data_IF_688844689762
#
_entry.id   IF_688844689762
#
_cell.length_a   1.000
_cell.length_b   1.000
_cell.length_c   1.000
_cell.angle_alpha   90.00
_cell.angle_beta   90.00
_cell.angle_gamma   90.00
#
_symmetry.space_group_name_H-M   'P 1'
#
loop_
_entity.id
_entity.type
_entity.pdbx_description
1 polymer ?
#
# COMPACT_ATOMS: atom_id res chain seq x y z
N UNK A 1 -6.36 -21.68 40.66
CA UNK A 1 -6.88 -22.35 39.66
C UNK A 1 -6.41 -21.05 38.98
N UNK A 2 -5.31 -20.78 37.98
CA UNK A 2 -4.70 -19.76 36.75
C UNK A 2 -5.75 -18.90 36.10
N UNK A 3 -6.68 -17.86 36.65
CA UNK A 3 -7.07 -17.90 35.76
C UNK A 3 -6.99 -16.93 34.55
N UNK A 4 -6.67 -17.72 33.62
CA UNK A 4 -6.20 -17.64 32.07
C UNK A 4 -7.00 -16.34 31.84
N UNK A 5 -6.28 -14.90 31.49
CA UNK A 5 -6.87 -13.99 30.27
C UNK A 5 -6.77 -13.98 29.49
N UNK A 6 -7.76 -13.69 28.22
CA UNK A 6 -7.48 -13.84 27.23
C UNK A 6 -8.18 -11.93 26.19
N UNK A 7 -6.82 -11.79 25.76
CA UNK A 7 -7.22 -10.64 25.11
C UNK A 7 -7.89 -10.80 23.48
N UNK A 8 -8.48 -10.26 23.02
CA UNK A 8 -8.78 -10.42 21.58
C UNK A 8 -9.27 -8.75 21.10
N UNK A 9 -8.40 -8.29 20.13
CA UNK A 9 -8.71 -7.12 19.03
C UNK A 9 -8.59 -7.20 17.59
N UNK A 10 -9.17 -6.11 17.79
CA UNK A 10 -9.65 -5.76 15.97
C UNK A 10 -9.92 -4.26 15.67
N UNK A 11 -9.47 -4.69 14.21
CA UNK A 11 -8.28 -2.92 14.03
C UNK A 11 -9.95 -2.88 12.70
N UNK A 12 -10.86 -1.65 12.59
CA UNK A 12 -11.02 -1.12 10.93
C UNK A 12 -10.96 -0.02 11.06
N UNK A 13 -11.91 0.89 9.98
CA UNK A 13 -12.48 0.04 8.84
C UNK A 13 -11.72 -0.66 7.98
N UNK A 14 -11.40 -1.97 7.49
CA UNK A 14 -10.61 -2.68 6.59
C UNK A 14 -11.17 -2.54 5.32
N UNK A 15 -12.35 -3.26 4.75
CA UNK A 15 -12.78 -2.44 3.56
C UNK A 15 -12.71 -0.61 3.45
N UNK A 16 -13.49 -0.20 3.91
CA UNK A 16 -13.26 1.56 3.88
C UNK A 16 -11.80 1.60 3.48
N UNK A 17 -11.14 1.60 4.20
CA UNK A 17 -9.36 1.46 3.99
C UNK A 17 -8.46 1.10 2.44
N UNK A 18 -8.82 -0.60 2.63
CA UNK A 18 -7.97 -1.03 1.61
C UNK A 18 -8.22 -1.58 0.30
N UNK A 19 -9.59 -1.51 0.15
CA UNK A 19 -10.55 -1.33 -1.28
C UNK A 19 -10.78 0.13 -2.23
N UNK A 20 -10.24 1.17 -1.29
CA UNK A 20 -10.76 2.30 -1.55
C UNK A 20 -9.13 2.87 -2.17
N UNK A 21 -8.82 2.08 -3.82
CA UNK A 21 -7.77 2.79 -3.77
C UNK A 21 -8.10 2.95 -5.44
N UNK A 22 -7.31 3.68 -5.99
CA UNK A 22 -7.00 3.83 -7.44
C UNK A 22 -5.83 3.35 -7.87
N UNK A 23 -4.68 3.34 -7.21
CA UNK A 23 -3.63 2.90 -8.48
C UNK A 23 -3.53 1.00 -7.29
N UNK A 24 -2.93 0.22 -7.96
CA UNK A 24 -2.60 -0.89 -7.32
C UNK A 24 -1.65 -0.90 -6.08
N UNK A 25 -0.40 0.36 -6.09
CA UNK A 25 0.14 0.84 -5.20
C UNK A 25 -0.75 1.39 -3.89
N UNK A 26 -1.64 1.69 -3.89
CA UNK A 26 -2.98 2.52 -2.98
C UNK A 26 -3.54 1.36 -2.52
N UNK A 27 -3.62 -0.08 -2.78
CA UNK A 27 -4.01 -1.32 -2.56
C UNK A 27 -3.62 -1.76 -2.05
N UNK A 28 -2.09 -2.10 -2.24
CA UNK A 28 -0.99 -2.73 -1.72
C UNK A 28 -0.83 -2.09 -0.02
N UNK A 29 -0.70 -0.10 -0.52
CA UNK A 29 -0.52 0.13 0.81
C UNK A 29 -1.69 0.40 1.67
N UNK A 30 -3.02 0.44 1.65
CA UNK A 30 -3.68 -0.10 2.51
C UNK A 30 -3.50 -1.09 3.33
N UNK A 31 -3.36 -2.42 2.56
CA UNK A 31 -2.56 -3.64 3.26
C UNK A 31 -1.93 -3.69 4.06
N UNK A 32 -0.78 -3.14 3.65
CA UNK A 32 0.56 -2.89 4.20
C UNK A 32 0.23 -2.19 5.91
N UNK A 33 -0.52 -1.28 5.75
CA UNK A 33 -1.07 -0.35 6.72
C UNK A 33 -1.77 -1.19 7.99
N UNK A 34 -2.56 -1.62 6.82
CA UNK A 34 -3.77 -1.86 8.23
C UNK A 34 -2.75 -3.54 9.17
N UNK A 35 -1.93 -4.25 8.55
CA UNK A 35 -1.50 -5.32 8.91
C UNK A 35 -0.27 -4.95 9.64
N UNK A 36 0.37 -3.99 9.61
CA UNK A 36 1.37 -3.37 9.99
C UNK A 36 0.88 -2.58 11.43
N UNK A 37 -0.37 -1.97 11.56
CA UNK A 37 -0.79 -1.52 12.75
C UNK A 37 -1.26 -2.70 13.40
N UNK A 38 -1.78 -3.99 13.10
CA UNK A 38 -1.99 -5.44 13.77
C UNK A 38 -0.52 -5.40 14.37
N UNK A 39 -0.09 -5.16 13.78
CA UNK A 39 1.67 -5.62 14.38
C UNK A 39 2.00 -5.25 15.04
N UNK A 40 1.62 -3.48 15.17
CA UNK A 40 2.10 -2.90 16.91
C UNK A 40 1.42 -3.50 17.78
N UNK A 41 -0.21 -3.42 17.49
CA UNK A 41 -1.04 -3.96 18.52
C UNK A 41 -0.68 -5.21 19.07
N UNK A 42 -0.22 -5.70 18.12
CA UNK A 42 0.92 -7.48 18.78
C UNK A 42 1.73 -7.68 19.41
N UNK A 43 3.10 -6.31 19.41
CA UNK A 43 4.19 -5.96 19.15
C UNK A 43 3.84 -5.44 20.69
N UNK A 44 3.06 -4.41 21.13
CA UNK A 44 2.17 -3.74 22.52
C UNK A 44 2.06 -4.71 23.39
N UNK A 45 0.65 -5.92 22.67
CA UNK A 45 0.51 -7.02 23.81
C UNK A 45 1.79 -7.52 24.44
N UNK A 46 2.95 -8.30 23.62
CA UNK A 46 3.60 -9.08 23.89
C UNK A 46 4.85 -8.06 25.15
N UNK A 47 5.04 -6.31 25.07
CA UNK A 47 5.40 -5.75 25.34
C UNK A 47 5.00 -5.72 26.95
N UNK A 48 3.35 -6.16 26.73
CA UNK A 48 2.84 -5.57 28.35
C UNK A 48 2.96 -7.19 29.15
N UNK A 49 3.25 -8.06 28.33
CA UNK A 49 3.48 -9.22 28.71
C UNK A 49 2.73 -10.45 28.47
N UNK A 50 1.76 -10.39 27.11
CA UNK A 50 1.46 -11.67 26.85
C UNK A 50 1.92 -12.32 25.74
N UNK A 51 1.11 -13.10 25.16
CA UNK A 51 1.82 -14.11 24.49
C UNK A 51 0.71 -13.99 22.93
N UNK A 52 0.94 -14.12 21.98
CA UNK A 52 0.06 -14.09 21.24
C UNK A 52 -0.76 -15.57 20.45
N UNK A 53 -1.43 -15.83 20.50
CA UNK A 53 -1.97 -17.36 20.37
C UNK A 53 -3.01 -17.61 19.14
N UNK A 54 -3.59 -16.43 18.57
CA UNK A 54 -3.76 -16.62 17.27
C UNK A 54 -4.37 -15.15 16.32
N UNK A 55 -4.19 -15.22 15.06
CA UNK A 55 -3.27 -15.92 14.64
C UNK A 55 -1.08 -15.88 14.72
N UNK A 56 -0.69 -16.70 14.59
CA UNK A 56 1.00 -16.83 14.71
C UNK A 56 1.24 -15.79 13.68
N UNK A 57 1.96 -14.77 13.82
CA UNK A 57 2.67 -13.54 12.76
C UNK A 57 3.78 -15.08 12.24
N UNK A 58 4.03 -14.24 10.78
CA UNK A 58 5.05 -14.34 10.71
C UNK A 58 6.48 -14.44 10.92
N UNK A 59 7.46 -15.09 11.49
CA UNK A 59 8.68 -15.28 12.01
C UNK A 59 9.69 -13.74 12.07
N UNK A 60 9.70 -13.38 12.55
CA UNK A 60 10.44 -12.14 12.57
C UNK A 60 9.67 -11.18 12.37
N UNK A 61 8.39 -10.83 12.54
CA UNK A 61 8.06 -9.60 11.28
C UNK A 61 7.62 -9.08 12.58
N UNK A 62 7.21 -8.95 14.32
CA UNK A 62 7.02 -8.55 14.93
C UNK A 62 8.87 -7.24 15.22
N UNK A 63 9.93 -8.31 15.14
CA UNK A 63 10.99 -7.56 15.32
C UNK A 63 11.37 -6.96 14.18
N UNK A 64 11.07 -6.78 12.81
CA UNK A 64 11.14 -5.53 12.29
C UNK A 64 10.29 -4.92 12.74
N UNK A 65 8.96 -5.12 13.31
CA UNK A 65 8.68 -3.86 13.99
C UNK A 65 9.26 -2.80 14.64
N UNK A 66 9.76 -3.89 15.83
CA UNK A 66 10.85 -2.97 16.98
C UNK A 66 12.06 -2.57 16.63
N UNK A 67 12.41 -2.73 15.25
CA UNK A 67 13.96 -2.39 14.67
C UNK A 67 14.85 -3.57 14.99
N UNK A 68 14.34 -4.56 15.56
CA UNK A 68 15.43 -5.44 15.40
C UNK A 68 15.21 -6.22 14.26
N UNK A 69 14.55 -6.56 13.35
CA UNK A 69 14.41 -7.12 12.18
C UNK A 69 15.41 -7.55 11.29
N UNK A 70 15.64 -9.11 11.20
CA UNK A 70 16.88 -9.55 10.57
C UNK A 70 16.31 -10.54 9.02
N UNK A 71 17.02 -10.51 8.45
CA UNK A 71 16.58 -11.70 6.84
C UNK A 71 15.90 -10.98 6.16
N UNK A 72 14.74 -11.52 5.52
CA UNK A 72 13.51 -11.31 4.70
C UNK A 72 12.95 -9.85 5.00
N UNK A 73 12.97 -8.88 4.39
CA UNK A 73 12.37 -7.81 4.54
C UNK A 73 10.55 -7.84 4.32
N UNK A 74 9.88 -7.42 5.39
CA UNK A 74 8.34 -7.74 4.88
C UNK A 74 7.83 -6.76 4.01
N UNK A 75 7.51 -7.16 2.86
CA UNK A 75 6.91 -6.54 1.66
C UNK A 75 5.51 -5.98 1.22
N UNK A 76 4.58 -7.21 2.28
CA UNK A 76 3.11 -7.18 2.10
C UNK A 76 2.78 -7.24 3.23
N UNK A 77 1.30 -6.76 3.53
CA UNK A 77 0.14 -7.43 4.48
C UNK A 77 0.26 -8.99 4.56
N UNK A 78 0.78 -9.22 6.21
CA UNK A 78 0.63 -10.82 6.44
C UNK A 78 -0.19 -11.03 7.88
N UNK A 79 -1.02 -9.88 8.47
CA UNK A 79 -0.97 -9.93 9.32
C UNK A 79 -2.59 -9.90 9.35
N UNK A 80 -3.37 -10.42 9.86
CA UNK A 80 -4.88 -10.07 9.68
C UNK A 80 -5.00 -8.97 10.75
N UNK A 81 -6.29 -8.14 10.89
CA UNK A 81 -6.91 -7.58 11.68
C UNK A 81 -7.37 -7.34 12.81
N UNK A 82 -7.23 -8.62 13.23
CA UNK A 82 -7.80 -9.66 14.24
C UNK A 82 -7.18 -10.44 15.00
N UNK A 83 -6.63 -10.29 16.15
CA UNK A 83 -6.07 -11.34 17.05
C UNK A 83 -6.66 -11.59 18.12
N UNK A 84 -5.53 -12.62 18.49
CA UNK A 84 -6.13 -13.30 20.13
C UNK A 84 -4.78 -13.36 20.87
N UNK A 85 -4.71 -13.13 22.38
CA UNK A 85 -3.67 -13.40 23.33
C UNK A 85 -4.22 -13.86 24.50
N UNK A 86 -3.02 -14.70 25.28
CA UNK A 86 -3.19 -14.97 26.34
C UNK A 86 -2.33 -13.72 27.25
N UNK A 87 -3.03 -13.37 28.54
CA UNK A 87 -2.13 -11.94 28.65
C UNK A 87 -2.12 -12.36 30.81
N UNK A 88 -1.44 -11.25 31.68
CA UNK A 88 -1.14 -11.68 32.71
C UNK A 88 -2.52 -10.88 33.61
N UNK A 89 -2.53 -11.43 34.25
CA UNK A 89 -3.22 -10.46 35.42
C UNK A 89 -3.24 -9.05 35.46
N UNK A 90 -4.18 -8.16 35.61
CA UNK A 90 -3.62 -6.48 35.27
C UNK A 90 -3.69 -6.12 33.56
N UNK A 91 -3.28 -6.72 33.08
CA UNK A 91 -3.60 -6.62 31.38
C UNK A 91 -4.38 -5.27 30.78
N UNK A 92 -3.88 -4.24 30.72
CA UNK A 92 -5.00 -3.30 30.31
C UNK A 92 -5.22 -2.94 28.68
N UNK A 93 -5.88 -3.58 27.81
CA UNK A 93 -6.44 -3.53 26.92
C UNK A 93 -6.76 -2.26 25.73
N UNK A 94 -6.86 -0.79 27.16
CA UNK A 94 -6.91 0.54 26.96
C UNK A 94 -5.51 0.76 26.11
N UNK A 95 -4.31 0.22 26.61
CA UNK A 95 -3.39 0.88 26.44
C UNK A 95 -2.25 0.59 25.20
N UNK A 96 -3.16 -1.02 25.00
CA UNK A 96 -3.12 -1.49 23.04
C UNK A 96 -3.67 -0.77 21.93
N UNK A 97 -4.86 -0.10 22.45
CA UNK A 97 -5.64 0.67 21.76
C UNK A 97 -5.26 2.14 21.24
N UNK A 98 -4.15 2.69 22.68
CA UNK A 98 -3.82 3.73 22.20
C UNK A 98 -2.51 3.92 21.80
N UNK A 99 -1.62 2.53 21.81
CA UNK A 99 -0.46 2.40 21.27
C UNK A 99 -0.52 2.33 19.48
N UNK A 100 -1.74 1.68 18.99
CA UNK A 100 -2.19 1.22 17.48
C UNK A 100 -2.13 3.38 17.31
N UNK A 101 -3.26 3.78 17.75
CA UNK A 101 -3.45 5.35 17.13
C UNK A 101 -2.26 6.07 17.53
N UNK A 102 -1.68 6.10 18.13
CA UNK A 102 -0.47 6.71 18.53
C UNK A 102 0.68 6.10 17.48
N UNK A 103 0.72 4.95 17.10
CA UNK A 103 1.88 4.70 15.74
C UNK A 103 1.38 4.85 14.37
N UNK A 104 0.08 5.31 14.47
CA UNK A 104 -0.91 5.84 13.34
C UNK A 104 -0.31 7.39 13.16
N UNK A 105 -0.83 8.15 14.22
CA UNK A 105 -0.68 9.21 14.10
C UNK A 105 0.82 9.84 14.11
N UNK A 106 1.95 9.17 14.34
CA UNK A 106 3.11 9.32 14.10
C UNK A 106 3.69 9.26 13.08
N UNK A 107 3.08 8.15 12.46
CA UNK A 107 3.56 7.80 11.17
C UNK A 107 2.75 9.05 10.18
N UNK A 108 1.97 9.03 10.16
CA UNK A 108 0.71 10.39 9.75
C UNK A 108 1.65 11.32 9.87
N UNK A 109 2.00 12.04 11.33
CA UNK A 109 3.21 13.30 11.14
C UNK A 109 4.02 13.15 10.49
N UNK A 110 5.03 12.45 10.71
CA UNK A 110 6.17 12.04 9.58
C UNK A 110 5.78 12.52 8.05
N UNK A 111 4.90 11.60 7.76
CA UNK A 111 4.55 12.26 6.20
C UNK A 111 3.93 13.36 6.24
N UNK A 112 3.11 14.35 7.13
CA UNK A 112 3.24 15.72 6.66
C UNK A 112 4.34 16.10 6.95
N UNK A 113 5.35 15.90 7.30
CA UNK A 113 6.21 17.06 8.11
C UNK A 113 7.53 16.81 6.63
N UNK A 114 7.99 15.49 5.83
CA UNK A 114 8.20 15.22 4.60
C UNK A 114 7.71 15.85 3.63
N UNK A 115 6.33 15.65 3.34
CA UNK A 115 5.62 16.50 1.95
C UNK A 115 4.44 17.48 2.29
N UNK A 116 3.85 17.62 3.14
CA UNK A 116 2.42 18.71 3.68
C UNK A 116 2.81 19.55 3.91
N UNK A 117 3.81 20.04 5.15
CA UNK A 117 3.69 21.08 5.39
C UNK A 117 4.28 22.34 5.07
N UNK A 118 4.99 22.36 4.17
CA UNK A 118 5.42 23.72 3.90
C UNK A 118 4.17 23.72 2.72
N UNK A 119 3.27 23.46 2.19
CA UNK A 119 2.04 23.57 1.82
C UNK A 119 0.54 23.73 2.52
N UNK A 120 0.82 23.65 3.49
CA UNK A 120 -0.27 23.51 4.29
C UNK A 120 -0.70 24.98 4.83
N UNK A 121 -1.84 25.19 4.76
CA UNK A 121 -2.79 26.02 5.70
C UNK A 121 -3.55 25.44 7.08
N UNK A 122 -3.54 26.81 7.66
CA UNK A 122 -4.43 26.19 8.70
C UNK A 122 -5.65 24.92 8.51
N UNK A 123 -6.50 25.53 7.71
CA UNK A 123 -7.24 24.86 7.00
C UNK A 123 -7.26 23.18 6.94
N UNK A 124 -5.90 23.54 5.97
CA UNK A 124 -5.30 22.14 5.81
C UNK A 124 -4.79 21.01 6.87
N UNK A 125 -4.27 21.73 8.14
CA UNK A 125 -4.02 21.26 9.52
C UNK A 125 -4.88 20.77 10.12
N UNK A 126 -6.55 21.40 9.92
CA UNK A 126 -7.59 20.81 10.72
C UNK A 126 -8.29 19.59 9.99
N UNK A 127 -8.22 19.57 9.03
CA UNK A 127 -8.87 18.40 7.85
C UNK A 127 -7.62 17.52 8.25
N UNK A 128 -6.10 17.36 7.72
CA UNK A 128 -5.39 16.69 8.60
C UNK A 128 -5.72 15.91 9.83
N UNK A 129 -6.04 16.60 11.09
CA UNK A 129 -5.75 16.03 12.31
C UNK A 129 -7.27 15.51 12.44
N UNK A 130 -8.39 16.02 12.21
CA UNK A 130 -9.81 15.71 12.15
C UNK A 130 -9.82 14.26 11.76
N UNK A 131 -9.48 14.08 10.32
CA UNK A 131 -8.76 12.74 9.52
C UNK A 131 -8.51 11.41 10.06
N UNK A 132 -6.91 11.95 10.85
CA UNK A 132 -6.10 11.16 11.07
C UNK A 132 -6.31 10.12 12.82
N UNK A 133 -7.12 11.52 13.38
CA UNK A 133 -7.42 11.36 14.44
C UNK A 133 -8.79 10.28 14.77
N UNK A 134 -9.86 10.59 13.44
CA UNK A 134 -11.13 9.72 13.50
C UNK A 134 -11.73 8.37 12.99
N UNK A 135 -10.35 8.22 12.40
CA UNK A 135 -10.57 7.17 10.98
C UNK A 135 -10.74 5.82 11.78
N UNK A 136 -9.70 5.44 12.50
CA UNK A 136 -9.57 3.87 13.23
C UNK A 136 -10.81 3.68 13.78
N UNK A 137 -11.27 2.64 13.47
CA UNK A 137 -12.11 1.75 14.49
C UNK A 137 -11.51 0.24 15.17
N UNK A 138 -11.14 0.71 16.51
CA UNK A 138 -10.40 0.06 17.10
C UNK A 138 -11.67 -0.83 18.24
N UNK A 139 -11.60 -2.15 18.54
CA UNK A 139 -12.12 -2.63 19.26
C UNK A 139 -11.88 -4.25 20.31
N UNK A 140 -11.91 -4.01 21.21
CA UNK A 140 -11.37 -5.39 22.08
C UNK A 140 -12.05 -5.69 23.19
N UNK A 141 -11.67 -6.86 23.50
CA UNK A 141 -12.12 -7.63 24.70
C UNK A 141 -11.52 -8.72 25.52
N UNK A 142 -11.67 -8.86 26.80
CA UNK A 142 -11.11 -9.34 27.97
C UNK A 142 -12.05 -10.49 28.19
N UNK A 143 -11.83 -12.12 27.64
CA UNK A 143 -12.69 -13.09 28.03
C UNK A 143 -11.70 -13.93 29.26
N UNK A 144 -12.15 -15.07 29.39
CA UNK A 144 -11.85 -16.41 30.59
C UNK A 144 -11.54 -17.28 29.65
N UNK A 145 -11.77 -17.24 28.56
CA UNK A 145 -11.71 -18.45 27.47
C UNK A 145 -11.35 -18.05 25.90
N UNK A 146 -10.12 -18.29 25.44
CA UNK A 146 -9.41 -17.65 23.98
C UNK A 146 -10.74 -18.26 22.74
N UNK A 147 -11.76 -19.17 23.14
CA UNK A 147 -12.93 -19.47 21.98
C UNK A 147 -13.91 -18.46 22.08
N UNK A 148 -13.74 -17.63 23.33
CA UNK A 148 -14.61 -16.81 23.29
C UNK A 148 -15.16 -15.67 22.62
N UNK A 149 -15.10 -15.07 21.65
CA UNK A 149 -15.09 -13.71 20.86
C UNK A 149 -16.26 -13.19 20.73
N UNK A 150 -17.42 -13.71 21.27
CA UNK A 150 -18.66 -13.21 20.81
C UNK A 150 -18.84 -11.62 21.80
N UNK A 151 -17.62 -11.14 22.99
CA UNK A 151 -17.95 -10.00 23.64
C UNK A 151 -16.98 -9.21 22.60
N UNK A 152 -16.26 -9.63 21.61
CA UNK A 152 -15.24 -8.55 20.84
C UNK A 152 -16.67 -8.29 19.39
N UNK A 153 -17.26 -9.54 19.14
CA UNK A 153 -18.13 -9.33 18.19
C UNK A 153 -19.34 -8.56 18.38
N UNK A 154 -19.91 -8.35 19.65
CA UNK A 154 -20.76 -7.61 20.13
C UNK A 154 -20.48 -5.49 20.08
N UNK A 155 -19.04 -5.47 20.83
CA UNK A 155 -18.22 -4.47 20.82
C UNK A 155 -18.09 -4.21 19.23
N UNK A 156 -17.69 -4.87 18.75
CA UNK A 156 -17.83 -4.19 17.03
C UNK A 156 -19.12 -4.07 16.45
N UNK A 157 -19.83 -4.69 16.52
CA UNK A 157 -21.63 -4.05 16.00
C UNK A 157 -22.13 -3.04 16.78
N UNK A 158 -21.68 -2.78 18.24
CA UNK A 158 -21.89 -1.66 18.65
C UNK A 158 -22.39 0.01 17.81
N UNK A 159 -21.13 -0.45 16.88
CA UNK A 159 -21.23 0.95 16.03
C UNK A 159 -21.25 2.36 16.56
N UNK A 160 -20.72 2.03 17.76
CA UNK A 160 -20.49 3.45 18.56
C UNK A 160 -19.87 5.01 17.90
N UNK A 161 -18.78 4.11 16.73
CA UNK A 161 -17.77 5.22 16.00
C UNK A 161 -18.69 6.35 15.27
N UNK A 162 -18.74 7.40 15.34
CA UNK A 162 -19.93 8.64 14.34
C UNK A 162 -18.09 9.28 13.29
N UNK A 163 -18.20 8.95 12.14
CA UNK A 163 -17.20 10.27 11.54
C UNK A 163 -17.59 11.44 12.03
N UNK A 164 -16.16 12.39 11.88
CA UNK A 164 -16.67 13.53 11.84
C UNK A 164 -17.23 14.10 10.67
N UNK A 165 -17.83 15.46 11.01
CA UNK A 165 -18.20 16.11 9.40
C UNK A 165 -17.06 16.49 8.43
N UNK A 166 -17.53 16.07 7.40
CA UNK A 166 -16.97 16.19 5.86
C UNK A 166 -17.46 17.43 5.12
N UNK A 167 -17.09 18.76 5.29
CA UNK A 167 -17.39 19.70 4.79
C UNK A 167 -16.73 20.00 2.92
N UNK A 168 -17.20 20.37 2.27
CA UNK A 168 -16.43 20.80 0.55
C UNK A 168 -16.14 19.68 -0.01
N UNK A 169 -15.50 19.24 -0.93
CA UNK A 169 -15.13 18.93 -2.16
C UNK A 169 -14.71 17.61 -1.51
N UNK A 170 -14.92 16.54 -1.85
CA UNK A 170 -14.78 14.90 -1.59
C UNK A 170 -13.31 14.66 -2.28
N UNK A 171 -12.52 13.62 -1.68
CA UNK A 171 -11.67 12.96 -1.84
C UNK A 171 -11.76 12.06 -3.03
N UNK A 172 -11.23 11.93 -4.31
CA UNK A 172 -10.99 11.08 -5.24
C UNK A 172 -10.74 9.34 -4.67
N UNK A 173 -10.19 9.48 -4.11
CA UNK A 173 -9.86 7.97 -3.76
C UNK A 173 -11.06 7.50 -2.75
N UNK A 174 -10.98 8.05 -1.70
CA UNK A 174 -11.78 8.01 -0.28
C UNK A 174 -12.72 8.37 -0.14
N UNK A 175 -13.93 7.96 -0.28
CA UNK A 175 -15.37 8.25 -0.55
C UNK A 175 -15.96 8.90 0.80
N UNK A 176 -16.22 10.31 0.39
CA UNK A 176 -17.68 10.71 1.84
C UNK A 176 -15.78 11.45 2.59
N UNK A 177 -14.94 11.05 2.51
CA UNK A 177 -13.51 12.64 3.24
C UNK A 177 -13.17 13.40 2.65
N UNK A 178 -13.35 14.33 3.42
CA UNK A 178 -13.25 15.72 2.42
C UNK A 178 -11.60 15.73 1.99
N UNK A 179 -11.24 16.65 0.97
CA UNK A 179 -9.72 16.46 0.41
C UNK A 179 -8.87 17.77 1.33
N UNK A 180 -7.85 17.51 1.46
CA UNK A 180 -6.91 17.96 2.04
C UNK A 180 -6.60 19.74 1.79
N UNK A 181 -6.82 20.15 1.18
CA UNK A 181 -7.27 22.11 1.11
C UNK A 181 -7.58 22.64 1.78
N UNK A 182 -8.89 21.98 2.39
CA UNK A 182 -9.55 22.83 3.32
C UNK A 182 -10.23 23.79 2.80
N UNK A 183 -10.46 24.39 1.73
CA UNK A 183 -11.07 24.99 0.81
C UNK A 183 -12.85 24.17 0.39
N UNK A 184 -13.83 24.62 1.78
CA UNK A 184 -14.97 24.38 1.30
C UNK A 184 -15.96 25.07 0.64
N UNK A 185 -15.26 25.75 -0.14
CA UNK A 185 -15.84 26.71 -1.34
C UNK A 185 -16.43 26.20 -2.41
N UNK A 186 -17.37 25.79 -3.26
CA UNK A 186 -17.59 25.15 -4.25
C UNK A 186 -18.07 25.90 -5.53
N UNK A 187 -17.72 27.50 -5.32
CA UNK A 187 -17.92 28.08 -6.53
C UNK A 187 -16.51 28.56 -7.11
N UNK A 188 -16.57 28.65 -8.49
CA UNK A 188 -15.37 28.91 -9.35
C UNK A 188 -13.68 29.66 -8.39
N UNK A 189 -13.83 30.46 -8.00
CA UNK A 189 -12.75 30.47 -6.84
C UNK A 189 -12.28 30.11 -6.26
N UNK A 190 -13.31 28.90 -5.37
CA UNK A 190 -12.67 28.04 -4.64
C UNK A 190 -12.25 26.67 -5.40
N UNK A 191 -12.67 26.62 -6.66
CA UNK A 191 -12.30 25.62 -7.53
C UNK A 191 -10.57 25.82 -7.92
N UNK A 192 -10.69 26.91 -8.55
CA UNK A 192 -9.03 27.45 -8.34
C UNK A 192 -8.20 27.07 -7.62
N UNK A 193 -8.56 27.61 -6.57
CA UNK A 193 -7.83 27.67 -5.48
C UNK A 193 -7.43 26.13 -5.01
N UNK A 194 -8.30 24.89 -5.10
CA UNK A 194 -7.88 23.84 -4.79
C UNK A 194 -7.28 23.25 -5.53
N UNK A 195 -7.46 23.44 -7.63
CA UNK A 195 -6.56 23.32 -8.15
C UNK A 195 -5.12 23.54 -8.17
N UNK A 196 -4.65 25.05 -7.94
CA UNK A 196 -3.83 26.11 -7.35
C UNK A 196 -2.89 24.94 -6.09
N UNK A 197 -3.38 24.98 -5.17
CA UNK A 197 -3.27 23.95 -4.12
C UNK A 197 -2.52 22.61 -4.52
N UNK A 198 -2.84 22.16 -5.41
CA UNK A 198 -2.98 20.28 -6.16
C UNK A 198 -1.45 20.41 -6.45
N UNK A 199 -1.58 21.25 -7.74
CA UNK A 199 -0.67 21.94 -9.23
C UNK A 199 0.56 21.89 -7.98
N UNK A 200 0.77 22.78 -7.03
CA UNK A 200 1.48 23.63 -6.33
C UNK A 200 2.79 22.42 -5.57
N UNK A 201 1.81 21.35 -5.24
CA UNK A 201 2.22 19.66 -4.72
C UNK A 201 2.58 19.16 -5.41
N UNK A 202 1.85 18.72 -6.72
CA UNK A 202 2.61 17.58 -7.58
C UNK A 202 3.71 18.42 -8.20
N UNK A 203 3.60 19.71 -8.20
CA UNK A 203 4.82 20.37 -8.93
C UNK A 203 6.24 20.25 -7.84
N UNK A 204 6.28 20.09 -6.39
CA UNK A 204 7.39 20.35 -5.80
C UNK A 204 8.89 19.90 -6.22
N UNK A 205 9.42 20.96 -5.79
CA UNK A 205 10.62 20.94 -6.57
C UNK A 205 11.80 20.17 -5.57
N UNK A 206 11.37 19.77 -4.49
CA UNK A 206 11.79 19.26 -3.40
C UNK A 206 11.46 17.87 -3.37
N UNK A 207 10.47 17.05 -3.85
CA UNK A 207 10.51 15.98 -4.31
C UNK A 207 9.98 15.78 -5.40
N UNK A 208 10.67 15.00 -6.81
CA UNK A 208 10.55 14.56 -8.02
C UNK A 208 9.60 13.32 -7.94
N UNK A 209 9.15 12.74 -6.77
CA UNK A 209 8.40 12.17 -6.88
C UNK A 209 6.91 12.45 -7.25
N UNK A 210 6.90 13.53 -6.41
CA UNK A 210 5.52 14.40 -5.97
C UNK A 210 4.67 14.30 -7.50
N UNK A 211 5.90 14.57 -8.63
CA UNK A 211 4.51 14.57 -10.08
C UNK A 211 4.02 13.37 -10.53
N UNK A 212 4.86 12.28 -10.19
CA UNK A 212 4.00 10.78 -10.49
C UNK A 212 2.99 10.37 -9.42
N UNK A 213 3.04 10.76 -8.20
CA UNK A 213 2.36 10.62 -6.60
C UNK A 213 1.40 10.92 -7.28
N UNK A 214 1.37 12.11 -7.67
CA UNK A 214 -0.45 12.99 -7.87
C UNK A 214 -0.37 13.26 -9.25
N UNK A 215 -1.30 12.78 -9.74
CA UNK A 215 -2.25 13.09 -11.10
C UNK A 215 -2.65 14.31 -11.60
N UNK A 216 -2.66 15.05 -12.47
CA UNK A 216 -3.31 16.32 -12.38
C UNK A 216 -4.98 15.76 -11.79
N UNK A 217 -5.88 16.62 -11.40
CA UNK A 217 -7.22 16.63 -10.67
C UNK A 217 -7.31 15.57 -10.03
N UNK A 218 -6.36 14.76 -9.40
CA UNK A 218 -6.15 14.09 -8.16
C UNK A 218 -6.66 15.19 -7.01
N UNK A 219 -7.19 14.65 -5.77
CA UNK A 219 -7.22 15.61 -4.54
C UNK A 219 -7.79 14.42 -3.46
N UNK A 220 -6.97 14.72 -2.44
CA UNK A 220 -6.70 13.70 -1.50
C UNK A 220 -7.27 13.98 -0.54
N UNK A 221 -7.60 12.98 0.37
CA UNK A 221 -7.77 13.31 1.94
C UNK A 221 -7.00 12.93 2.59
N UNK A 222 -6.74 12.90 3.71
CA UNK A 222 -5.75 12.84 4.58
C UNK A 222 -5.01 11.48 4.93
N UNK A 223 -5.72 10.74 4.92
CA UNK A 223 -5.69 8.96 4.79
C UNK A 223 -5.28 8.62 3.66
N UNK A 224 -5.45 9.12 2.18
CA UNK A 224 -5.45 8.68 1.02
C UNK A 224 -3.68 9.37 1.09
N UNK A 225 -3.41 10.33 1.62
CA UNK A 225 -2.29 11.20 1.20
C UNK A 225 -0.84 10.14 1.69
N UNK A 226 -1.47 9.77 3.36
CA UNK A 226 -0.74 8.98 3.93
C UNK A 226 -0.65 7.65 3.34
N UNK A 227 -1.89 6.82 2.71
CA UNK A 227 -1.42 5.59 1.71
C UNK A 227 -0.61 5.57 0.69
N UNK A 228 -0.15 6.95 0.16
CA UNK A 228 0.25 7.12 -1.29
C UNK A 228 1.75 7.42 -1.08
N UNK A 229 2.17 8.16 0.32
CA UNK A 229 3.22 8.69 0.90
C UNK A 229 4.27 7.82 1.52
N UNK A 230 3.65 7.04 2.61
CA UNK A 230 4.21 6.56 3.61
C UNK A 230 5.82 6.05 3.36
N UNK A 231 4.85 5.20 1.94
CA UNK A 231 6.33 4.08 1.96
C UNK A 231 7.21 4.07 1.32
N UNK A 232 7.34 6.02 1.22
CA UNK A 232 8.70 6.71 0.55
C UNK A 232 9.86 7.19 1.62
N UNK A 233 9.07 7.34 3.07
CA UNK A 233 9.89 7.89 4.24
C UNK A 233 9.50 6.95 4.60
N UNK A 234 9.39 5.90 4.84
CA UNK A 234 8.82 4.61 5.65
C UNK A 234 10.13 4.10 6.42
N UNK A 235 11.46 3.82 5.95
CA UNK A 235 12.61 3.57 5.95
C UNK A 235 13.69 4.61 7.21
N UNK A 236 12.65 5.71 6.91
CA UNK A 236 13.33 6.85 8.21
C UNK A 236 12.02 6.95 9.58
N UNK A 237 11.26 6.34 9.38
CA UNK A 237 10.36 6.37 10.53
C UNK A 237 10.94 5.63 11.42
N UNK A 238 10.75 6.44 12.78
CA UNK A 238 11.07 6.17 13.89
C UNK A 238 10.57 6.83 15.01
N UNK A 239 9.81 5.66 16.28
CA UNK A 239 9.41 6.68 17.23
C UNK A 239 9.46 5.33 18.26
N UNK A 240 9.20 6.11 19.51
CA UNK A 240 9.04 5.37 21.15
C UNK A 240 7.35 5.63 21.36
N UNK A 241 6.82 4.48 21.41
CA UNK A 241 5.31 4.71 22.75
C UNK A 241 5.54 4.52 23.80
N UNK A 242 4.69 5.05 24.65
CA UNK A 242 4.25 4.67 26.21
C UNK A 242 3.37 3.70 26.42
N UNK A 243 3.76 2.61 27.16
CA UNK A 243 2.66 1.55 27.20
C UNK A 243 2.83 1.46 29.39
N UNK A 244 2.14 2.43 30.04
CA UNK A 244 2.30 3.00 31.32
C UNK A 244 3.90 3.02 31.55
N UNK A 245 4.03 2.14 32.29
CA UNK A 245 5.98 2.09 32.91
C UNK A 245 6.69 1.81 31.88
N UNK A 246 6.47 0.68 30.93
CA UNK A 246 6.83 0.53 29.75
C UNK A 246 7.20 1.39 28.14
N UNK A 247 7.67 0.77 27.47
CA UNK A 247 7.94 1.74 26.27
C UNK A 247 8.00 0.30 24.93
N UNK A 248 7.80 0.99 24.01
CA UNK A 248 7.70 0.14 22.47
C UNK A 248 8.08 1.04 22.02
N UNK A 249 9.68 0.82 21.01
CA UNK A 249 10.38 1.35 20.43
C UNK A 249 9.78 0.49 18.60
N UNK A 250 9.17 1.85 17.88
CA UNK A 250 8.43 0.81 16.48
C UNK A 250 9.51 1.87 15.38
N UNK A 251 10.12 1.14 14.49
CA UNK A 251 11.24 1.38 13.20
C UNK A 251 10.28 1.10 11.88
N UNK A 252 10.51 2.11 11.11
CA UNK A 252 10.24 1.51 9.52
C UNK A 252 11.71 0.63 8.79
N UNK A 253 11.04 0.31 7.55
CA UNK A 253 11.90 -0.65 6.91
C UNK A 253 11.78 0.26 5.29
N UNK A 254 13.30 0.03 4.85
CA UNK A 254 13.14 -0.09 3.08
C UNK A 254 11.52 -0.85 2.82
N UNK A 255 11.26 -0.13 1.67
CA UNK A 255 10.28 -0.60 0.98
C UNK A 255 10.42 -0.25 -0.65
N UNK A 256 10.11 -1.26 -1.34
CA UNK A 256 9.69 -0.91 -2.70
C UNK A 256 8.66 -0.03 -2.76
N UNK A 257 8.56 0.73 -3.64
CA UNK A 257 7.74 2.15 -4.12
C UNK A 257 7.40 2.22 -5.19
N UNK A 258 7.63 0.63 -6.27
CA UNK A 258 8.22 0.63 -7.58
C UNK A 258 6.76 -0.61 -7.72
N UNK A 259 5.34 -0.25 -7.62
CA UNK A 259 4.44 -0.97 -7.92
C UNK A 259 4.11 -1.04 -9.41
N UNK A 260 3.48 -2.31 -10.04
CA UNK A 260 3.12 -2.05 -11.57
C UNK A 260 1.95 -1.70 -11.39
N UNK A 261 2.08 -0.92 -12.68
CA UNK A 261 0.59 -0.42 -12.77
C UNK A 261 -0.44 -1.47 -13.57
N UNK A 262 -1.72 -1.13 -14.05
CA UNK A 262 -2.58 -2.09 -14.77
C UNK A 262 -2.25 -2.12 -15.96
N UNK A 263 -1.74 -0.81 -16.82
CA UNK A 263 -1.17 -0.66 -17.84
C UNK A 263 0.39 -1.55 -18.17
N UNK A 264 0.80 -1.60 -16.90
CA UNK A 264 2.11 -2.19 -16.82
C UNK A 264 1.98 -3.60 -16.96
N UNK A 265 1.16 -4.18 -16.44
CA UNK A 265 0.16 -5.74 -15.99
C UNK A 265 -0.15 -6.60 -17.40
N UNK A 266 -0.82 -5.67 -18.05
CA UNK A 266 -1.59 -5.62 -19.68
C UNK A 266 -0.03 -6.15 -20.55
N UNK A 267 0.86 -4.84 -19.71
CA UNK A 267 2.26 -5.77 -21.61
C UNK A 267 3.11 -6.54 -21.08
N UNK A 268 3.22 -7.25 -19.79
CA UNK A 268 4.03 -7.56 -19.37
C UNK A 268 4.59 -9.12 -20.31
N UNK A 269 3.75 -9.74 -20.96
CA UNK A 269 3.81 -11.05 -21.78
C UNK A 269 4.38 -10.21 -23.22
N UNK A 270 3.73 -8.98 -23.22
CA UNK A 270 4.30 -7.96 -24.54
C UNK A 270 5.94 -7.73 -24.34
N UNK A 271 6.24 -7.66 -23.43
CA UNK A 271 7.40 -6.90 -22.93
C UNK A 271 8.48 -7.98 -23.00
N UNK A 272 7.61 -9.35 -22.63
CA UNK A 272 8.60 -10.48 -22.69
C UNK A 272 9.15 -10.87 -24.12
N UNK A 273 8.69 -10.71 -24.99
CA UNK A 273 8.73 -10.57 -26.26
C UNK A 273 9.27 -9.40 -27.00
N UNK A 274 9.27 -8.62 -26.77
CA UNK A 274 10.63 -7.68 -26.97
C UNK A 274 12.12 -7.52 -26.43
N UNK A 275 11.59 -8.33 -25.21
CA UNK A 275 12.94 -8.25 -24.61
C UNK A 275 13.94 -9.26 -25.46
N UNK A 276 13.03 -10.96 -25.93
CA UNK A 276 13.71 -12.05 -26.44
C UNK A 276 13.68 -11.80 -28.03
N UNK A 277 13.49 -10.40 -28.45
CA UNK A 277 13.40 -10.06 -29.91
C UNK A 277 14.97 -10.17 -30.60
N UNK A 278 15.17 -10.92 -31.70
CA UNK A 278 16.46 -10.97 -32.01
C UNK A 278 17.10 -9.87 -32.62
N UNK A 279 16.39 -8.92 -33.20
CA UNK A 279 16.79 -7.56 -33.07
C UNK A 279 16.81 -6.17 -32.08
N UNK A 280 18.17 -6.86 -31.76
CA UNK A 280 18.78 -5.94 -30.49
C UNK A 280 18.78 -4.82 -30.98
N UNK A 281 19.18 -3.88 -32.03
CA UNK A 281 19.36 -2.45 -31.92
C UNK A 281 17.90 -1.79 -32.37
N UNK A 282 16.68 -2.41 -32.87
CA UNK A 282 15.53 -2.34 -32.81
C UNK A 282 15.16 -1.86 -31.37
N UNK A 283 15.38 -3.13 -30.56
CA UNK A 283 15.21 -3.23 -29.07
C UNK A 283 15.87 -1.66 -28.38
N UNK A 284 17.02 -1.67 -28.50
CA UNK A 284 17.77 -0.42 -28.46
C UNK A 284 17.48 0.85 -28.53
N UNK A 285 16.93 1.36 -29.99
CA UNK A 285 16.15 2.07 -30.68
C UNK A 285 14.90 2.53 -29.62
N UNK A 286 14.20 1.34 -29.48
CA UNK A 286 13.07 1.84 -28.80
C UNK A 286 13.34 2.09 -27.03
N UNK A 287 13.77 1.63 -26.55
CA UNK A 287 14.52 1.85 -25.46
C UNK A 287 14.55 3.85 -25.47
N UNK A 288 15.52 3.78 -26.55
CA UNK A 288 15.83 5.89 -26.70
C UNK A 288 14.98 6.28 -26.95
N UNK A 289 13.91 5.84 -27.64
CA UNK A 289 12.51 6.54 -27.71
C UNK A 289 11.89 6.87 -26.85
N UNK A 290 11.10 5.24 -26.08
CA UNK A 290 10.44 5.33 -24.74
C UNK A 290 11.15 6.10 -23.85
N UNK A 291 12.22 6.33 -23.71
CA UNK A 291 12.99 7.95 -22.76
C UNK A 291 12.37 8.72 -22.85
N UNK A 292 12.34 9.59 -23.80
CA UNK A 292 11.89 10.55 -24.14
C UNK A 292 10.60 10.82 -24.29
N UNK A 293 9.59 9.62 -23.95
CA UNK A 293 7.83 9.40 -23.93
C UNK A 293 8.09 9.66 -22.40
N UNK A 294 8.62 8.66 -21.50
CA UNK A 294 8.53 8.61 -20.11
C UNK A 294 9.79 9.30 -19.48
N UNK A 295 9.53 10.33 -18.66
CA UNK A 295 10.15 10.92 -18.01
C UNK A 295 10.55 10.20 -16.69
N UNK A 296 10.30 9.15 -16.00
CA UNK A 296 10.87 8.64 -14.92
C UNK A 296 11.16 7.42 -14.44
N UNK A 297 11.88 7.25 -14.51
CA UNK A 297 13.13 5.95 -14.10
C UNK A 297 12.79 5.23 -12.93
N UNK A 298 11.57 5.63 -12.09
CA UNK A 298 11.38 5.40 -10.68
C UNK A 298 10.68 4.02 -10.80
N UNK A 299 10.11 3.60 -11.88
CA UNK A 299 9.52 2.60 -12.07
C UNK A 299 10.12 1.17 -11.92
N UNK A 300 10.97 0.87 -10.75
CA UNK A 300 11.79 -0.77 -11.07
C UNK A 300 10.45 -1.54 -10.87
N UNK A 301 10.37 -1.74 -11.88
CA UNK A 301 9.21 -2.92 -11.98
C UNK A 301 9.57 -4.48 -12.08
N UNK A 302 9.80 -5.35 -10.89
CA UNK A 302 10.12 -6.70 -10.51
C UNK A 302 9.33 -7.47 -11.18
N UNK A 303 8.96 -7.76 -11.83
CA UNK A 303 8.36 -8.84 -12.30
C UNK A 303 9.11 -9.80 -13.16
N UNK A 304 9.12 -10.95 -12.08
CA UNK A 304 10.32 -12.12 -11.86
C UNK A 304 10.24 -12.81 -13.65
N UNK A 305 9.51 -12.80 -14.55
CA UNK A 305 9.43 -13.39 -15.81
C UNK A 305 9.84 -12.36 -16.31
N UNK A 306 10.13 -11.21 -16.54
CA UNK A 306 10.66 -10.00 -17.37
C UNK A 306 12.06 -9.96 -16.77
N UNK A 307 12.66 -10.40 -15.41
CA UNK A 307 13.99 -10.09 -15.42
C UNK A 307 14.90 -11.02 -15.50
N UNK A 308 14.03 -12.89 -15.49
CA UNK A 308 14.66 -13.87 -15.69
C UNK A 308 15.11 -13.52 -17.35
N UNK A 309 13.52 -13.33 -17.97
CA UNK A 309 14.33 -12.95 -19.56
C UNK A 309 15.27 -11.67 -19.99
N UNK A 310 15.61 -10.55 -19.13
CA UNK A 310 16.72 -9.97 -19.17
C UNK A 310 18.30 -10.35 -18.60
N UNK A 311 17.66 -11.36 -18.04
CA UNK A 311 19.14 -11.76 -17.12
C UNK A 311 19.56 -13.24 -18.53
N UNK A 312 18.78 -13.84 -19.11
CA UNK A 312 18.77 -14.62 -19.97
C UNK A 312 19.64 -14.24 -21.18
N UNK A 313 19.17 -13.00 -21.50
CA UNK A 313 19.70 -12.17 -22.73
C UNK A 313 20.75 -11.21 -22.47
N UNK A 314 21.24 -11.70 -21.39
CA UNK A 314 22.80 -10.88 -20.76
C UNK A 314 22.49 -9.15 -21.11
N UNK A 315 21.28 -8.75 -20.49
CA UNK A 315 20.81 -7.19 -20.93
C UNK A 315 21.73 -6.22 -20.27
N UNK A 316 22.36 -5.52 -20.53
CA UNK A 316 23.10 -4.26 -19.67
C UNK A 316 22.09 -3.65 -18.91
N UNK A 317 22.56 -3.04 -17.74
CA UNK A 317 22.20 -2.33 -16.78
C UNK A 317 20.90 -0.86 -17.68
N UNK A 318 21.33 -0.65 -18.77
CA UNK A 318 21.23 0.69 -19.26
C UNK A 318 19.55 0.19 -20.13
N UNK A 319 20.15 -1.30 -21.00
CA UNK A 319 19.39 -1.63 -21.57
C UNK A 319 17.95 -2.20 -20.58
N UNK A 320 17.83 -2.91 -19.48
CA UNK A 320 17.28 -3.06 -18.19
C UNK A 320 15.91 -1.66 -17.95
N UNK A 321 16.36 -0.59 -18.14
CA UNK A 321 15.57 0.53 -18.07
C UNK A 321 14.20 0.40 -19.35
N UNK A 322 14.11 -0.43 -20.24
CA UNK A 322 12.93 -0.70 -21.03
C UNK A 322 12.13 -1.11 -19.79
N UNK A 323 12.13 -2.26 -19.76
CA UNK A 323 11.22 -2.69 -18.82
C UNK A 323 10.99 -1.90 -17.63
N UNK A 324 11.33 -1.17 -17.45
CA UNK A 324 11.48 -0.04 -16.26
C UNK A 324 10.67 1.39 -17.12
N UNK A 325 9.96 1.20 -17.82
CA UNK A 325 9.02 2.33 -18.37
C UNK A 325 7.55 2.27 -18.13
N UNK A 326 7.14 3.68 -18.18
CA UNK A 326 5.97 3.33 -17.42
C UNK A 326 5.36 2.66 -18.53
N UNK A 327 4.07 1.60 -18.53
CA UNK A 327 3.09 0.45 -18.83
C UNK A 327 2.40 1.53 -19.83
N UNK A 328 2.43 3.09 -19.84
CA UNK A 328 0.89 3.98 -20.43
C UNK A 328 1.80 3.70 -21.80
N UNK A 329 3.19 3.83 -21.79
CA UNK A 329 3.57 4.09 -22.85
C UNK A 329 3.66 3.04 -23.98
N UNK A 330 3.27 1.70 -23.83
CA UNK A 330 3.27 0.94 -24.65
C UNK A 330 1.73 1.13 -25.56
N UNK A 331 0.70 1.13 -25.11
CA UNK A 331 -0.39 1.49 -25.83
C UNK A 331 -0.39 2.84 -26.52
N UNK A 332 -1.42 2.35 -27.46
CA UNK A 332 -1.59 3.00 -28.89
C UNK A 332 -2.69 3.92 -28.23
N UNK A 333 -3.53 4.11 -27.61
CA UNK A 333 -4.32 5.02 -27.43
C UNK A 333 -4.07 5.74 -26.02
N UNK A 334 -3.02 5.53 -25.09
CA UNK A 334 -2.65 6.23 -24.50
C UNK A 334 -1.62 7.45 -24.81
N UNK A 335 -0.90 6.83 -25.92
CA UNK A 335 -0.03 7.83 -26.68
C UNK A 335 -0.56 8.69 -27.59
N UNK A 336 -1.85 8.50 -27.98
CA UNK A 336 -2.27 9.22 -28.84
C UNK A 336 -3.18 10.52 -27.76
N UNK A 337 -2.76 10.12 -26.22
CA UNK A 337 -3.57 11.88 -25.52
C UNK A 337 -2.10 12.80 -25.64
N UNK A 338 -2.93 13.52 -26.25
CA UNK A 338 -1.71 14.87 -26.39
C UNK A 338 -1.19 15.85 -24.84
N UNK A 339 -2.19 15.13 -24.10
CA UNK A 339 -2.33 15.99 -22.86
C UNK A 339 -1.04 14.81 -22.10
N UNK A 340 -0.86 13.80 -22.11
CA UNK A 340 -0.05 12.97 -21.36
C UNK A 340 1.51 12.64 -22.37
N UNK A 341 1.38 13.00 -23.89
CA UNK A 341 2.59 12.60 -24.66
C UNK A 341 2.19 13.91 -25.70
N UNK A 342 2.51 15.21 -25.04
CA UNK A 342 2.74 16.41 -26.25
C UNK A 342 4.05 16.70 -27.62
N UNK A 343 5.08 15.59 -27.19
CA UNK A 343 5.85 15.39 -27.93
C UNK A 343 4.87 14.41 -29.13
N UNK A 344 4.65 15.37 -30.00
CA UNK A 344 4.52 14.20 -31.15
C UNK A 344 5.28 13.63 -31.97
N UNK A 345 6.36 14.15 -32.13
CA UNK A 345 7.14 13.25 -33.34
C UNK A 345 8.44 12.17 -32.32
N UNK A 346 8.29 12.46 -31.23
CA UNK A 346 9.17 11.41 -30.10
C UNK A 346 7.59 10.28 -30.33
N UNK A 347 6.89 10.57 -29.93
CA UNK A 347 5.37 9.60 -30.59
C UNK A 347 5.69 8.83 -31.54
N UNK A 348 5.68 9.61 -32.17
CA UNK A 348 5.70 9.08 -34.12
C UNK A 348 6.81 8.05 -33.91
N UNK A 349 7.97 8.36 -33.66
CA UNK A 349 9.55 7.78 -33.83
C UNK A 349 9.17 6.53 -33.07
N UNK A 350 8.70 6.71 -32.27
CA UNK A 350 8.57 5.49 -30.95
C UNK A 350 7.45 4.43 -31.65
N UNK A 351 6.72 5.23 -32.39
CA UNK A 351 5.64 3.99 -33.06
C UNK A 351 6.25 3.45 -34.67
N UNK A 352 6.63 3.97 -35.32
CA UNK A 352 7.64 3.16 -36.27
C UNK A 352 8.27 2.35 -36.42
N UNK A 353 9.41 2.51 -34.61
CA UNK A 353 9.80 1.29 -34.69
C UNK A 353 9.23 0.16 -34.04
N UNK A 354 8.03 0.47 -33.64
CA UNK A 354 7.07 -0.68 -33.25
C UNK A 354 6.23 -1.58 -33.90
N UNK A 355 6.57 -0.29 -35.36
CA UNK A 355 5.97 -1.37 -36.38
C UNK A 355 7.04 -2.23 -37.65
N UNK A 356 7.68 -1.24 -37.79
CA UNK A 356 8.50 -1.35 -38.69
C UNK A 356 9.94 -2.50 -38.82
N UNK A 357 10.16 -1.84 -37.31
CA UNK A 357 11.81 -2.36 -36.80
C UNK A 357 11.59 -3.87 -36.05
N UNK A 358 10.83 -4.05 -35.31
CA UNK A 358 10.63 -5.42 -34.44
C UNK A 358 9.87 -6.42 -35.05
N UNK A 359 10.44 -7.41 -35.19
CA UNK A 359 9.74 -8.77 -35.51
C UNK A 359 8.66 -9.45 -34.57
N UNK A 360 7.84 -8.69 -34.15
CA UNK A 360 7.11 -9.01 -32.92
C UNK A 360 5.66 -10.06 -33.32
N UNK A 361 5.05 -10.72 -32.78
CA UNK A 361 4.17 -11.79 -32.79
C UNK A 361 2.55 -10.84 -32.93
N UNK A 362 2.90 -10.19 -32.30
CA UNK A 362 1.87 -8.72 -31.60
C UNK A 362 2.36 -7.73 -31.87
N UNK A 363 2.16 -6.57 -32.61
CA UNK A 363 2.70 -5.03 -32.82
C UNK A 363 2.83 -4.64 -31.35
N UNK A 364 1.41 -4.60 -30.59
CA UNK A 364 1.25 -3.51 -29.49
C UNK A 364 0.71 -4.69 -28.56
N UNK A 365 0.55 -4.55 -26.96
CA UNK A 365 0.39 -4.98 -25.65
C UNK A 365 -1.62 -4.81 -26.20
N UNK A 366 -2.08 -6.43 -25.82
CA UNK A 366 -3.48 -6.12 -25.74
C UNK A 366 -3.72 -5.40 -24.35
N UNK A 367 -4.80 -4.77 -24.35
CA UNK A 367 -4.78 -3.79 -23.19
C UNK A 367 -5.92 -4.14 -22.33
N UNK A 368 -5.78 -5.88 -21.90
CA UNK A 368 -6.42 -6.79 -21.34
C UNK A 368 -5.91 -7.18 -20.09
N UNK A 369 -6.18 -7.33 -19.12
CA UNK A 369 -5.62 -8.05 -17.55
C UNK A 369 -6.79 -8.45 -17.34
N UNK A 370 -6.62 -9.57 -16.08
CA UNK A 370 -7.09 -10.42 -15.04
C UNK A 370 -6.52 -10.13 -13.94
N UNK A 371 -8.09 -9.76 -13.12
CA UNK A 371 -8.36 -10.06 -11.73
C UNK A 371 -8.79 -11.21 -11.07
N UNK A 372 -7.37 -11.98 -10.53
CA UNK A 372 -8.26 -13.37 -9.52
C UNK A 372 -8.28 -13.09 -8.35
N UNK A 373 -9.45 -13.14 -7.70
CA UNK A 373 -9.63 -13.17 -6.51
C UNK A 373 -9.94 -14.60 -5.74
N UNK A 374 -9.60 -14.85 -4.73
CA UNK A 374 -10.06 -15.92 -4.33
C UNK A 374 -10.18 -15.79 -2.31
N UNK A 375 -11.41 -16.53 -2.09
CA UNK A 375 -11.37 -16.30 -0.86
C UNK A 375 -11.76 -17.75 0.13
N UNK A 376 -11.56 -18.25 0.58
CA UNK A 376 -11.62 -19.45 1.44
C UNK A 376 -13.04 -19.66 2.01
N UNK A 377 -14.04 -20.73 1.59
CA UNK A 377 -15.07 -21.15 1.57
C UNK A 377 -14.98 -21.43 2.78
N UNK A 378 -15.87 -21.09 3.92
CA UNK A 378 -16.29 -21.47 5.52
C UNK A 378 -15.13 -21.07 6.16
N UNK A 379 -14.04 -20.65 6.17
CA UNK A 379 -12.95 -20.57 6.95
C UNK A 379 -13.48 -20.00 8.02
N UNK A 380 -14.33 -19.02 8.63
CA UNK A 380 -14.90 -18.15 9.81
C UNK A 380 -15.30 -20.44 10.66
N UNK A 381 -16.21 -21.02 9.96
CA UNK A 381 -16.42 -22.22 10.77
C UNK A 381 -15.01 -22.90 10.89
N UNK A 382 -14.44 -23.49 10.20
CA UNK A 382 -13.20 -24.04 9.89
C UNK A 382 -12.35 -23.88 11.50
N UNK A 383 -12.48 -22.44 11.30
CA UNK A 383 -11.72 -21.27 12.41
C UNK A 383 -12.46 -21.41 13.62
N UNK A 384 -13.31 -21.85 13.74
CA UNK A 384 -14.15 -22.16 14.84
C UNK A 384 -13.46 -23.11 16.05
N UNK A 385 -12.50 -24.02 15.94
CA UNK A 385 -11.91 -24.86 16.74
C UNK A 385 -11.01 -24.48 16.68
N UNK A 386 -10.06 -24.60 18.07
CA UNK A 386 -8.93 -24.07 18.25
C UNK A 386 -7.64 -25.18 17.75
N UNK A 387 -7.99 -26.30 17.66
CA UNK A 387 -7.20 -27.29 16.89
C UNK A 387 -6.90 -26.74 15.49
N UNK A 388 -8.01 -26.28 14.59
CA UNK A 388 -7.73 -26.17 13.68
C UNK A 388 -7.20 -24.43 13.10
N UNK A 389 -7.92 -23.47 14.17
CA UNK A 389 -6.98 -22.75 13.96
C UNK A 389 -5.40 -22.42 13.65
N UNK A 390 -4.81 -23.01 14.49
CA UNK A 390 -3.18 -23.55 14.03
C UNK A 390 -2.52 -23.72 12.91
N UNK A 391 -3.25 -24.50 12.34
CA UNK A 391 -3.14 -25.39 11.05
C UNK A 391 -3.62 -24.89 9.93
N UNK A 392 -4.71 -24.30 9.98
CA UNK A 392 -5.21 -23.07 9.11
C UNK A 392 -4.17 -21.74 9.10
N UNK A 393 -3.91 -21.27 10.07
CA UNK A 393 -2.55 -20.34 10.35
C UNK A 393 -1.29 -20.58 9.25
N UNK A 394 -0.67 -21.76 10.10
CA UNK A 394 0.27 -22.32 9.28
C UNK A 394 -0.07 -22.71 7.51
N UNK A 395 -0.85 -22.97 7.09
CA UNK A 395 -1.34 -23.33 6.00
C UNK A 395 -1.16 -22.29 5.05
N UNK A 396 -2.29 -21.15 5.61
CA UNK A 396 -1.98 -20.08 4.83
C UNK A 396 -0.75 -19.26 5.11
N UNK A 397 0.22 -19.46 5.60
CA UNK A 397 1.66 -18.91 5.68
C UNK A 397 2.26 -19.45 4.52
N UNK A 398 2.42 -20.68 4.56
CA UNK A 398 2.91 -21.58 3.53
C UNK A 398 2.33 -21.41 1.93
N UNK A 399 0.84 -20.81 2.19
CA UNK A 399 0.37 -20.53 0.71
C UNK A 399 0.75 -19.27 0.32
N UNK A 400 0.92 -18.19 1.30
CA UNK A 400 1.23 -16.51 0.68
C UNK A 400 2.43 -16.86 0.53
N UNK A 401 3.62 -17.64 1.37
CA UNK A 401 4.78 -17.76 0.91
C UNK A 401 5.14 -18.63 -0.99
N UNK A 402 3.92 -19.61 -1.08
CA UNK A 402 4.14 -20.17 -2.49
C UNK A 402 3.35 -19.89 -3.42
N UNK A 403 2.36 -19.22 -3.32
CA UNK A 403 1.35 -18.30 -4.25
C UNK A 403 2.10 -17.52 -5.32
N UNK A 404 3.10 -16.88 -5.11
CA UNK A 404 4.07 -16.22 -6.28
C UNK A 404 4.55 -16.98 -6.91
N UNK A 405 4.89 -18.39 -6.58
CA UNK A 405 5.60 -19.57 -7.34
C UNK A 405 4.66 -20.35 -8.01
N UNK A 406 3.79 -20.76 -7.51
CA UNK A 406 2.14 -21.33 -8.17
C UNK A 406 2.09 -20.30 -9.71
N UNK A 407 1.30 -19.22 -9.13
CA UNK A 407 0.87 -18.39 -10.44
C UNK A 407 2.28 -18.46 -11.44
N UNK A 408 3.07 -18.31 -10.95
CA UNK A 408 4.30 -18.61 -11.96
C UNK A 408 4.82 -19.99 -12.75
N UNK A 409 4.40 -21.21 -12.05
CA UNK A 409 4.57 -22.53 -12.85
C UNK A 409 3.71 -22.65 -13.38
N UNK A 410 2.65 -21.59 -13.17
CA UNK A 410 1.41 -22.29 -14.41
C UNK A 410 0.95 -20.90 -15.18
N UNK A 411 1.29 -20.10 -15.01
CA UNK A 411 1.26 -19.13 -16.28
C UNK A 411 2.18 -18.77 -17.30
#
# INVERSE_FOLDING_TARGET
MNNSNYFHFTLGPVQGFVSQARRTRDFWAGSFLLSWLSGVAMAATEQMGGTITFPIPATGYLDWIRGNGKGKIPRQGSIPNRFKASVPDGFDGKLVEQAVREAWKQLAEHVWQQDLKAFASPATGEVWKRQNDAFWEISWAMTDKVEDSNLLDRRKNWRNHLPPPEPGVKCVIMEGWQELSGIENMQTVGNDARRAFWEKLSKSKSDKTCTTDFADGEMLCALAFVKRRFARHFAEFKTTLTLGEKSLILEGWQLETGMPSVAYMAAVRWLEQVVLNKNQDAVHALLKAGKKLAENDEWSMRIKCLHDAVDKEGWSAEKRQLIALDGNVFFEHTRGNKKFYPDRNSVADFEEILKESLELKEKAPTPFYAVLMMDGDSLGTQMSSLGNQEKIATALNKFTDAVAKVVQDKS
#
